data_IF_217149342903
#
_entry.id   IF_217149342903
#
_cell.length_a   1.000
_cell.length_b   1.000
_cell.length_c   1.000
_cell.angle_alpha   90.00
_cell.angle_beta   90.00
_cell.angle_gamma   90.00
#
_symmetry.space_group_name_H-M   'P 1'
#
loop_
_entity.id
_entity.type
_entity.pdbx_description
1 polymer ?
#
# COMPACT_ATOMS: atom_id res chain seq x y z
N UNK A 1 2.18 -10.77 16.44
CA UNK A 1 2.94 -10.04 15.40
C UNK A 1 2.04 -9.86 14.11
N UNK A 2 1.86 -8.85 13.32
CA UNK A 2 1.35 -8.99 11.69
C UNK A 2 2.47 -9.68 11.10
N UNK A 3 2.17 -9.77 9.82
CA UNK A 3 3.00 -11.00 9.12
C UNK A 3 2.50 -10.29 7.89
N UNK A 4 3.80 -9.84 6.80
CA UNK A 4 3.40 -9.80 5.40
C UNK A 4 2.27 -10.20 5.04
N UNK A 5 2.48 -11.49 5.00
CA UNK A 5 1.67 -12.65 3.67
C UNK A 5 -0.13 -12.24 4.82
N UNK A 6 -0.26 -12.01 5.92
CA UNK A 6 -1.35 -11.47 6.76
C UNK A 6 -2.11 -9.86 6.00
N UNK A 7 -1.22 -9.43 6.07
CA UNK A 7 -1.23 -7.83 5.34
C UNK A 7 -1.47 -7.80 3.84
N UNK A 8 -1.20 -8.86 3.02
CA UNK A 8 -1.23 -8.91 1.82
C UNK A 8 -2.33 -9.83 1.39
N UNK A 9 -3.29 -10.67 2.41
CA UNK A 9 -4.50 -11.32 2.28
C UNK A 9 -5.56 -10.22 2.43
N UNK A 10 -5.58 -9.34 3.89
CA UNK A 10 -6.28 -8.25 3.80
C UNK A 10 -6.48 -7.61 2.65
N UNK A 11 -5.38 -6.63 2.28
CA UNK A 11 -5.50 -6.06 1.51
C UNK A 11 -6.11 -6.05 0.24
N UNK A 12 -5.74 -7.70 0.08
CA UNK A 12 -6.36 -8.18 -1.70
C UNK A 12 -7.91 -8.94 -1.68
N UNK A 13 -8.64 -8.56 -0.04
CA UNK A 13 -9.56 -8.89 0.49
C UNK A 13 -10.46 -7.51 0.22
N UNK A 14 -9.74 -6.78 0.58
CA UNK A 14 -10.11 -5.18 0.32
C UNK A 14 -10.55 -4.39 -0.99
N UNK A 15 -9.38 -4.59 -2.10
CA UNK A 15 -9.33 -4.50 -3.03
C UNK A 15 -10.53 -4.89 -4.12
N UNK A 16 -10.88 -6.56 -3.57
CA UNK A 16 -11.97 -7.37 -4.17
C UNK A 16 -13.53 -6.85 -3.63
N UNK A 17 -13.21 -6.18 -2.79
CA UNK A 17 -14.82 -5.86 -2.12
C UNK A 17 -15.44 -4.73 -3.23
N UNK A 18 -17.02 -4.74 -3.64
CA UNK A 18 -17.72 -4.47 -4.75
C UNK A 18 -18.01 -2.71 -4.31
N UNK A 19 -18.21 -2.28 -3.02
CA UNK A 19 -18.47 -0.98 -2.75
C UNK A 19 -17.70 -0.63 -1.67
N UNK A 20 -17.11 0.91 -1.98
CA UNK A 20 -16.65 2.25 -1.32
C UNK A 20 -16.68 1.86 0.31
N UNK A 21 -18.37 1.86 0.88
CA UNK A 21 -18.68 1.50 1.91
C UNK A 21 -18.32 0.09 2.90
N UNK A 22 -17.98 -0.99 1.74
CA UNK A 22 -17.41 -2.48 2.33
C UNK A 22 -16.00 -1.89 2.44
N UNK A 23 -15.07 -0.98 1.63
CA UNK A 23 -14.15 -1.08 1.55
C UNK A 23 -13.62 -0.08 2.89
N UNK A 24 -14.46 1.11 3.02
CA UNK A 24 -14.39 1.96 4.60
C UNK A 24 -14.41 1.11 5.64
N UNK A 25 -15.45 -0.24 5.95
CA UNK A 25 -15.69 -0.94 7.20
C UNK A 25 -14.24 -1.82 7.40
N UNK A 26 -13.86 -2.19 6.05
CA UNK A 26 -12.68 -3.80 6.34
C UNK A 26 -11.71 -2.65 6.32
N UNK A 27 -11.34 -1.93 5.93
CA UNK A 27 -10.45 -1.19 6.28
C UNK A 27 -10.16 -0.12 8.04
N UNK A 28 -11.56 0.10 8.50
CA UNK A 28 -11.34 0.16 9.88
C UNK A 28 -11.60 -1.00 10.86
N UNK A 29 -11.94 -2.26 10.32
CA UNK A 29 -11.80 -3.12 10.79
C UNK A 29 -10.69 -4.06 11.02
N UNK A 30 -9.65 -3.65 9.99
CA UNK A 30 -8.05 -4.30 9.32
C UNK A 30 -7.38 -3.12 9.89
N UNK A 31 -7.46 -2.08 9.38
CA UNK A 31 -6.22 -1.05 9.43
C UNK A 31 -5.84 -1.22 7.98
N UNK A 32 -6.01 -2.04 7.38
CA UNK A 32 -5.25 -2.23 5.85
C UNK A 32 -6.04 -1.85 5.01
N UNK A 33 -5.22 -1.51 3.81
CA UNK A 33 -5.73 -0.82 2.31
C UNK A 33 -5.12 -1.34 1.36
N UNK A 34 -6.03 -1.61 0.59
CA UNK A 34 -5.00 -1.90 -1.31
C UNK A 34 -4.08 -0.34 -1.29
N UNK A 35 -3.27 -0.76 -2.18
CA UNK A 35 -2.07 0.28 -2.56
C UNK A 35 -1.44 -0.95 -4.08
N UNK A 36 -1.15 -0.10 -5.06
CA UNK A 36 -0.46 -0.93 -6.33
C UNK A 36 1.00 -1.22 -5.90
N UNK A 37 1.74 -0.63 -4.68
CA UNK A 37 3.03 -1.66 -3.84
C UNK A 37 3.06 -2.99 -3.07
N UNK A 38 1.40 -3.35 -3.12
CA UNK A 38 1.87 -5.07 -2.75
C UNK A 38 1.88 -5.37 -3.96
N UNK A 39 2.00 -5.57 -5.08
CA UNK A 39 2.95 -6.01 -6.04
C UNK A 39 4.04 -6.39 -6.22
N UNK A 40 4.92 -5.46 -5.41
CA UNK A 40 6.22 -5.41 -5.48
C UNK A 40 6.85 -6.94 -4.41
N UNK A 41 7.27 -8.00 -5.10
CA UNK A 41 7.55 -9.56 -4.46
C UNK A 41 8.66 -9.01 -3.66
N UNK A 42 9.70 -8.08 -3.38
CA UNK A 42 10.81 -7.76 -2.87
C UNK A 42 10.00 -6.48 -1.30
N UNK A 43 8.84 -6.61 -1.49
CA UNK A 43 8.27 -5.54 -0.26
C UNK A 43 7.48 -6.36 0.48
N UNK A 44 8.08 -5.94 1.99
CA UNK A 44 7.77 -6.91 3.24
C UNK A 44 6.55 -5.20 3.61
N UNK A 45 5.38 -5.75 3.45
CA UNK A 45 3.95 -4.41 4.19
C UNK A 45 4.22 -4.11 5.57
N UNK A 46 4.85 -5.47 6.35
CA UNK A 46 4.74 -4.88 7.47
C UNK A 46 6.18 -3.92 8.17
N UNK A 47 7.33 -5.18 7.15
CA UNK A 47 8.67 -4.08 7.87
C UNK A 47 9.29 -2.81 6.63
N UNK A 48 9.17 -2.73 5.78
CA UNK A 48 8.87 -1.35 4.90
C UNK A 48 7.87 -0.45 5.17
N UNK A 49 8.02 0.37 5.86
CA UNK A 49 7.45 1.53 6.44
C UNK A 49 7.51 2.53 5.44
N UNK A 50 6.81 3.12 4.72
CA UNK A 50 6.04 3.57 3.95
C UNK A 50 5.92 5.19 4.69
N UNK A 51 6.50 5.74 4.79
CA UNK A 51 6.12 7.52 5.77
C UNK A 51 5.01 8.12 4.90
N UNK A 52 4.14 8.10 3.87
CA UNK A 52 3.02 8.78 2.59
C UNK A 52 3.82 9.26 1.90
N UNK A 53 2.98 10.06 1.39
CA UNK A 53 3.35 10.13 -0.09
C UNK A 53 4.39 11.76 -0.04
N UNK A 54 4.28 12.30 1.29
CA UNK A 54 5.20 13.64 1.64
C UNK A 54 6.34 13.04 2.11
N UNK A 55 7.24 11.49 2.46
CA UNK A 55 8.31 11.26 3.16
C UNK A 55 8.86 9.89 2.15
N UNK A 56 7.81 9.60 1.32
CA UNK A 56 8.16 8.49 0.92
C UNK A 56 9.04 8.95 -0.28
N UNK A 57 10.77 8.28 -0.45
CA UNK A 57 11.97 9.04 -1.14
C UNK A 57 12.08 8.42 -2.01
N UNK A 58 10.94 7.23 -2.52
CA UNK A 58 11.07 6.46 -3.92
C UNK A 58 10.12 7.66 -4.66
N UNK A 59 8.97 8.01 -4.08
CA UNK A 59 8.32 9.02 -5.04
C UNK A 59 9.05 10.30 -5.51
N UNK A 60 9.84 10.72 -4.42
CA UNK A 60 10.26 11.90 -4.53
C UNK A 60 11.91 11.47 -6.10
N UNK A 61 12.41 10.60 -5.81
CA UNK A 61 13.12 9.94 -7.02
C UNK A 61 12.57 9.89 -8.28
N UNK A 62 11.31 8.84 -8.26
CA UNK A 62 10.59 8.87 -9.59
C UNK A 62 10.06 10.18 -10.00
N UNK A 63 9.56 11.20 -8.96
CA UNK A 63 8.75 12.48 -9.41
C UNK A 63 10.05 13.44 -10.05
N UNK A 64 11.45 13.84 -9.43
CA UNK A 64 12.30 14.30 -9.96
C UNK A 64 12.88 13.55 -11.58
N UNK A 65 12.94 12.03 -11.73
CA UNK A 65 13.40 11.36 -12.87
C UNK A 65 12.02 11.55 -13.87
N UNK A 66 10.79 11.93 -13.33
CA UNK A 66 10.07 11.98 -14.38
C UNK A 66 9.73 13.53 -14.63
N UNK A 67 10.15 14.61 -14.29
CA UNK A 67 10.00 15.81 -13.98
C UNK A 67 11.20 16.62 -14.84
N UNK A 68 12.34 16.11 -14.59
CA UNK A 68 13.74 16.61 -14.31
C UNK A 68 14.57 15.88 -15.47
N UNK A 69 14.66 14.31 -16.06
CA UNK A 69 15.31 13.93 -16.56
C UNK A 69 14.36 13.64 -17.54
N UNK A 70 12.96 13.13 -17.80
CA UNK A 70 12.43 13.31 -18.83
C UNK A 70 11.55 14.42 -19.50
#
# INVERSE_FOLDING_TARGET
KRTGATVLKQARKWLKLPTKKEQILEQRKTGVRWCSLHLLPYRDPVNDTILGFMHNWLEGVLEHQLRVLW
#
